data_IF_163425981174
#
_entry.id   IF_163425981174
#
_cell.length_a   1.000
_cell.length_b   1.000
_cell.length_c   1.000
_cell.angle_alpha   90.00
_cell.angle_beta   90.00
_cell.angle_gamma   90.00
#
_symmetry.space_group_name_H-M   'P 1'
#
loop_
_entity.id
_entity.type
_entity.pdbx_description
1 polymer ?
#
# COMPACT_ATOMS: atom_id res chain seq x y z
N UNK A 1 28.16 17.70 -11.88
CA UNK A 1 27.15 17.42 -11.17
C UNK A 1 27.01 15.81 -10.49
N UNK A 2 27.08 15.49 -9.49
CA UNK A 2 27.76 14.82 -8.94
C UNK A 2 26.17 13.64 -8.67
N UNK A 3 26.10 12.39 -9.08
CA UNK A 3 24.62 11.54 -8.97
C UNK A 3 25.00 11.29 -7.35
N UNK A 4 23.42 11.35 -6.47
CA UNK A 4 23.51 11.04 -5.24
C UNK A 4 23.39 9.98 -4.72
N UNK A 5 24.21 9.84 -3.97
CA UNK A 5 24.87 8.66 -3.14
C UNK A 5 23.57 8.00 -2.54
N UNK A 6 22.66 7.59 -2.60
CA UNK A 6 22.01 6.94 -2.05
C UNK A 6 21.56 5.35 -2.31
N UNK A 7 22.20 4.93 -3.53
CA UNK A 7 21.73 3.18 -3.99
C UNK A 7 22.47 2.37 -3.31
N UNK A 8 23.15 2.21 -1.99
CA UNK A 8 23.99 1.74 -1.18
C UNK A 8 23.31 0.92 -0.19
N UNK A 9 22.10 1.25 0.54
CA UNK A 9 21.85 0.39 1.86
C UNK A 9 20.01 0.61 1.84
N UNK A 10 19.47 -0.42 0.88
CA UNK A 10 17.80 -1.26 1.40
C UNK A 10 17.87 -1.70 2.46
N UNK A 11 17.31 -1.33 3.76
CA UNK A 11 17.25 -2.06 4.77
C UNK A 11 17.42 -3.58 3.93
N UNK A 12 18.56 -4.20 5.38
CA UNK A 12 18.31 -5.58 4.95
C UNK A 12 16.80 -6.75 5.25
N UNK A 13 16.44 -7.58 4.66
CA UNK A 13 15.46 -7.87 4.75
C UNK A 13 15.16 -8.94 6.07
N UNK A 14 14.52 -8.91 7.37
CA UNK A 14 14.15 -9.40 8.18
C UNK A 14 12.85 -10.35 7.99
N UNK A 15 12.68 -11.65 8.95
CA UNK A 15 11.74 -12.43 8.63
C UNK A 15 11.12 -12.84 10.26
N UNK A 16 10.07 -12.55 10.51
CA UNK A 16 9.41 -13.13 11.58
C UNK A 16 8.08 -14.09 11.28
N UNK A 17 8.25 -15.32 12.08
CA UNK A 17 6.60 -16.22 12.45
C UNK A 17 5.79 -15.27 12.60
N UNK A 18 4.94 -16.05 11.63
CA UNK A 18 3.14 -15.32 12.19
C UNK A 18 2.48 -16.06 11.56
N UNK A 19 1.26 -16.75 12.81
CA UNK A 19 0.27 -18.17 12.77
C UNK A 19 1.33 -19.31 11.76
N UNK A 20 0.74 -19.34 10.63
CA UNK A 20 1.04 -20.75 10.05
C UNK A 20 1.95 -20.66 9.24
N UNK A 21 2.88 -18.99 8.95
CA UNK A 21 3.60 -19.11 8.35
C UNK A 21 4.67 -17.74 8.29
N UNK A 22 4.82 -16.81 7.67
CA UNK A 22 5.60 -16.10 7.65
C UNK A 22 5.36 -14.64 7.53
N UNK A 23 6.06 -13.60 8.08
CA UNK A 23 6.17 -12.10 6.54
C UNK A 23 7.89 -11.92 6.82
N UNK A 24 8.39 -11.25 5.75
CA UNK A 24 9.69 -10.59 5.41
C UNK A 24 9.19 -9.03 5.16
N UNK A 25 9.85 -8.40 6.10
CA UNK A 25 10.25 -6.89 5.93
C UNK A 25 11.43 -5.98 6.26
N UNK A 26 11.38 -4.89 5.50
CA UNK A 26 12.35 -3.97 5.80
C UNK A 26 12.38 -3.62 6.89
N UNK A 27 13.44 -2.89 7.83
CA UNK A 27 13.45 -2.12 9.13
C UNK A 27 14.86 -1.42 8.90
N UNK A 28 14.83 0.07 8.84
CA UNK A 28 15.65 0.97 9.10
C UNK A 28 16.49 0.73 10.29
N UNK A 29 15.85 0.28 11.44
CA UNK A 29 15.83 0.29 12.97
C UNK A 29 15.78 1.56 13.26
N UNK A 30 16.21 1.75 14.65
CA UNK A 30 15.87 3.07 15.52
C UNK A 30 14.59 3.14 16.14
N UNK A 31 14.38 3.96 17.47
CA UNK A 31 13.08 3.89 18.47
C UNK A 31 12.21 5.35 17.78
N UNK A 32 11.28 5.23 18.23
CA UNK A 32 10.12 5.99 18.47
C UNK A 32 9.09 5.46 17.69
N UNK A 33 7.38 6.04 17.75
CA UNK A 33 6.63 5.91 16.87
C UNK A 33 6.54 5.27 15.28
N UNK A 34 6.54 3.80 14.79
CA UNK A 34 7.27 3.82 13.62
C UNK A 34 6.52 4.05 12.61
N UNK A 35 6.87 3.97 11.49
CA UNK A 35 6.60 4.38 10.32
C UNK A 35 6.18 2.70 9.29
N UNK A 36 4.75 2.38 9.25
CA UNK A 36 4.99 1.47 8.31
C UNK A 36 4.18 1.27 6.87
N UNK A 37 4.86 1.14 5.86
CA UNK A 37 4.77 1.42 4.68
C UNK A 37 3.93 0.37 4.04
N UNK A 38 2.85 -0.33 3.74
CA UNK A 38 1.95 -1.03 3.10
C UNK A 38 1.93 -0.48 1.66
N UNK A 39 2.85 -1.97 0.93
CA UNK A 39 2.36 -2.20 -0.60
C UNK A 39 1.28 -2.28 -0.72
N UNK A 40 0.39 -2.67 -1.94
CA UNK A 40 -0.69 -3.23 -2.86
C UNK A 40 -0.40 -4.39 -3.80
N UNK A 41 -1.44 -4.57 -4.71
CA UNK A 41 -1.04 -5.40 -6.00
C UNK A 41 -0.09 -5.08 -7.01
N UNK A 42 0.45 -5.64 -7.58
CA UNK A 42 1.34 -7.01 -7.58
C UNK A 42 2.81 -6.48 -6.73
N UNK A 43 2.88 -5.68 -6.02
CA UNK A 43 3.78 -5.07 -5.71
C UNK A 43 4.60 -5.77 -4.73
N UNK A 44 5.40 -5.21 -4.06
CA UNK A 44 6.26 -6.09 -2.74
C UNK A 44 6.79 -4.36 -1.65
N UNK A 45 7.50 -5.01 -0.60
CA UNK A 45 8.09 -3.69 -0.04
C UNK A 45 9.29 -3.17 -0.49
N UNK A 46 9.73 -3.62 -2.04
CA UNK A 46 10.35 -3.70 -3.01
C UNK A 46 9.92 -2.03 -3.61
N UNK A 47 8.57 -1.32 -3.72
CA UNK A 47 7.83 -0.54 -3.98
C UNK A 47 8.42 1.27 -3.33
N UNK A 48 8.93 0.40 -2.03
CA UNK A 48 9.29 1.85 -0.85
C UNK A 48 10.77 1.94 -0.99
N UNK A 49 11.45 0.98 -1.79
CA UNK A 49 12.82 1.23 -1.56
C UNK A 49 13.71 2.50 -1.74
N UNK A 50 12.83 3.66 -2.68
CA UNK A 50 12.78 4.81 -2.90
C UNK A 50 13.04 5.53 -2.26
N UNK A 51 11.79 5.58 -1.69
CA UNK A 51 11.21 6.57 -0.65
C UNK A 51 11.44 6.10 0.74
N UNK A 52 11.86 5.45 1.49
CA UNK A 52 12.52 5.00 2.55
C UNK A 52 13.26 5.92 3.28
N UNK A 53 14.33 6.07 2.17
CA UNK A 53 15.69 7.20 2.30
C UNK A 53 15.52 8.69 2.73
N UNK A 54 14.12 9.10 2.63
CA UNK A 54 13.45 10.50 2.58
C UNK A 54 12.33 9.89 3.91
N UNK A 55 12.65 9.58 4.79
CA UNK A 55 11.73 9.26 5.85
C UNK A 55 12.00 8.78 7.01
N UNK A 56 13.36 8.20 7.14
CA UNK A 56 14.28 7.20 8.00
C UNK A 56 14.56 8.17 8.98
N UNK A 57 14.91 9.49 8.40
CA UNK A 57 15.82 9.97 9.23
C UNK A 57 14.77 10.96 10.26
N UNK A 58 13.37 10.85 10.13
CA UNK A 58 11.98 11.16 10.66
C UNK A 58 11.86 9.93 11.33
N UNK A 59 11.77 8.94 11.33
CA UNK A 59 11.00 7.81 11.79
C UNK A 59 11.84 6.30 11.60
N UNK A 60 11.67 5.40 12.16
CA UNK A 60 11.78 4.15 12.05
C UNK A 60 10.89 3.65 11.43
N UNK A 61 11.39 3.29 10.11
CA UNK A 61 10.66 2.91 8.56
C UNK A 61 10.60 1.49 8.69
N UNK A 62 8.80 0.73 8.20
CA UNK A 62 8.71 -0.49 8.32
C UNK A 62 7.94 -1.17 7.01
N UNK A 63 8.67 -2.05 6.26
CA UNK A 63 7.67 -2.46 5.05
C UNK A 63 7.61 -3.40 4.98
N UNK A 64 7.00 -4.50 5.03
CA UNK A 64 6.52 -6.00 5.36
C UNK A 64 5.94 -5.78 3.80
N UNK A 65 6.17 -7.18 2.93
CA UNK A 65 5.64 -7.93 2.30
C UNK A 65 4.91 -8.58 2.99
N UNK A 66 3.48 -8.49 2.23
CA UNK A 66 2.26 -9.26 2.39
C UNK A 66 2.54 -10.40 2.59
N UNK A 67 1.65 -11.23 3.03
CA UNK A 67 1.45 -12.53 2.96
C UNK A 67 1.05 -12.89 1.56
N UNK A 68 2.02 -13.82 0.63
CA UNK A 68 1.82 -14.43 -0.23
C UNK A 68 2.64 -13.59 -1.05
N UNK A 69 3.06 -12.55 -0.81
CA UNK A 69 3.42 -11.63 -1.86
C UNK A 69 5.48 -11.16 -1.76
N UNK A 70 5.68 -10.60 -2.51
CA UNK A 70 7.46 -10.71 -2.10
C UNK A 70 8.03 -11.90 -1.45
N UNK A 71 8.91 -11.55 -0.64
CA UNK A 71 9.46 -12.62 0.07
C UNK A 71 9.01 -13.17 1.01
N UNK A 72 7.61 -12.44 1.63
CA UNK A 72 6.70 -13.56 3.07
C UNK A 72 6.25 -14.62 2.31
N UNK A 73 5.82 -15.54 3.20
CA UNK A 73 5.62 -17.04 3.05
C UNK A 73 4.27 -17.05 2.52
N UNK A 74 3.92 -17.94 1.21
CA UNK A 74 2.86 -18.75 0.72
C UNK A 74 2.26 -19.59 1.08
N UNK A 75 1.63 -19.61 2.39
CA UNK A 75 0.22 -20.50 2.83
C UNK A 75 -0.29 -20.97 1.71
N UNK A 76 -1.06 -22.10 2.23
CA UNK A 76 -1.99 -22.33 1.02
C UNK A 76 -3.03 -21.80 1.92
N UNK A 77 -3.98 -20.85 1.06
CA UNK A 77 -4.51 -19.33 1.46
C UNK A 77 -5.91 -19.27 0.42
N UNK A 78 -6.88 -18.74 0.51
CA UNK A 78 -7.33 -17.73 -0.45
C UNK A 78 -6.74 -16.73 -0.63
N UNK A 79 -6.02 -16.08 0.04
CA UNK A 79 -5.45 -14.72 -0.09
C UNK A 79 -6.45 -13.47 0.05
N UNK A 80 -8.05 -13.76 0.84
CA UNK A 80 -8.72 -12.81 0.39
C UNK A 80 -8.17 -11.43 1.75
N UNK A 81 -8.87 -10.33 1.20
CA UNK A 81 -8.70 -9.46 2.00
C UNK A 81 -8.57 -9.56 3.74
N UNK A 82 -9.75 -10.52 4.25
CA UNK A 82 -10.04 -10.85 5.41
C UNK A 82 -7.97 -11.51 6.27
N UNK A 83 -7.74 -12.17 5.30
CA UNK A 83 -6.45 -13.25 5.19
C UNK A 83 -5.02 -12.65 5.24
N UNK A 84 -4.85 -11.19 4.07
CA UNK A 84 -3.87 -10.23 4.69
C UNK A 84 -4.34 -9.53 6.10
N UNK A 85 -5.21 -9.03 6.05
CA UNK A 85 -5.67 -8.22 7.55
C UNK A 85 -5.06 -8.98 8.32
N UNK A 86 -5.52 -10.12 8.88
CA UNK A 86 -5.08 -11.33 9.90
C UNK A 86 -4.08 -11.62 10.00
N UNK A 87 -3.22 -11.90 8.40
CA UNK A 87 -1.90 -11.77 9.28
C UNK A 87 -0.66 -10.53 9.45
N UNK A 88 -1.23 -9.42 8.83
CA UNK A 88 -0.99 -7.70 9.07
C UNK A 88 -1.29 -7.87 10.75
N UNK A 89 -1.87 -8.38 11.05
CA UNK A 89 -2.94 -8.04 12.39
C UNK A 89 -1.27 -9.03 13.35
N UNK A 90 -1.12 -10.45 13.13
CA UNK A 90 -0.57 -11.25 13.86
C UNK A 90 0.73 -10.63 13.75
N UNK A 91 1.65 -9.72 12.57
CA UNK A 91 2.84 -9.27 12.62
C UNK A 91 3.10 -7.88 12.90
N UNK A 92 1.90 -7.25 13.73
CA UNK A 92 2.06 -5.88 14.34
C UNK A 92 2.27 -6.28 16.18
N UNK A 93 1.81 -7.87 16.04
CA UNK A 93 1.47 -8.12 17.48
C UNK A 93 2.84 -8.80 18.18
N UNK A 94 3.46 -9.75 16.50
CA UNK A 94 4.79 -10.76 16.56
C UNK A 94 5.88 -9.63 17.22
N UNK A 95 6.28 -8.29 16.24
CA UNK A 95 7.19 -7.46 16.65
C UNK A 95 7.01 -6.37 17.18
N UNK A 96 5.89 -6.34 18.41
CA UNK A 96 5.68 -5.17 19.36
C UNK A 96 4.93 -3.91 18.97
N UNK A 97 4.44 -4.00 17.89
CA UNK A 97 4.02 -2.56 18.02
C UNK A 97 2.75 -2.10 18.03
N UNK A 98 2.67 -1.35 18.94
CA UNK A 98 1.28 -0.96 20.06
C UNK A 98 0.78 0.26 19.29
N UNK A 99 1.77 1.13 19.06
CA UNK A 99 1.24 2.91 17.97
C UNK A 99 1.99 2.51 16.62
N UNK A 100 1.67 2.93 15.97
CA UNK A 100 2.03 3.42 14.44
C UNK A 100 1.79 3.90 14.09
N UNK A 101 2.17 4.71 12.65
CA UNK A 101 1.94 5.48 11.79
C UNK A 101 1.86 4.85 10.49
N UNK A 102 0.44 4.97 10.10
CA UNK A 102 0.40 4.09 8.57
C UNK A 102 0.75 4.74 7.17
N UNK A 103 1.47 4.27 6.14
CA UNK A 103 1.49 4.86 4.92
C UNK A 103 0.71 3.39 3.93
N UNK A 104 0.39 3.84 3.00
CA UNK A 104 -0.26 2.84 2.45
C UNK A 104 -0.78 3.18 1.02
N UNK A 105 -0.26 2.50 -0.23
CA UNK A 105 -0.65 2.43 -1.49
C UNK A 105 -1.36 1.69 -2.04
N UNK A 106 -2.87 1.31 -2.79
CA UNK A 106 -3.25 0.44 -3.24
C UNK A 106 -4.06 -0.27 -2.16
N UNK A 107 -4.24 -1.31 -2.11
CA UNK A 107 -4.43 -2.65 -1.19
C UNK A 107 -3.61 -2.33 0.20
N UNK A 108 -2.50 -1.97 0.18
CA UNK A 108 -1.93 -2.06 1.03
C UNK A 108 -2.80 0.15 2.31
N UNK A 109 -2.94 0.80 1.34
CA UNK A 109 -3.48 1.80 1.95
C UNK A 109 -5.06 1.59 2.48
N UNK A 110 -5.74 0.43 1.86
CA UNK A 110 -6.92 0.18 2.13
C UNK A 110 -6.85 -1.27 3.47
N UNK A 111 -5.94 -1.55 3.93
CA UNK A 111 -4.95 -2.41 5.21
C UNK A 111 -5.00 -1.41 6.20
N UNK A 112 -4.55 -0.29 5.60
CA UNK A 112 -3.87 0.59 6.76
C UNK A 112 -5.22 1.05 7.06
N UNK A 113 -6.26 2.09 6.66
CA UNK A 113 -7.57 1.92 7.05
C UNK A 113 -8.35 1.29 7.80
N UNK A 114 -8.29 -0.17 7.16
CA UNK A 114 -8.87 -1.22 7.94
C UNK A 114 -8.45 -1.59 9.31
N UNK A 115 -7.37 -1.64 9.58
CA UNK A 115 -6.25 -1.71 10.67
C UNK A 115 -6.48 -0.60 11.70
N UNK A 116 -6.76 0.69 11.86
CA UNK A 116 -7.26 1.69 11.61
C UNK A 116 -8.56 1.65 13.15
N UNK A 117 -9.67 1.51 12.04
CA UNK A 117 -10.95 0.88 12.10
C UNK A 117 -10.79 -0.24 13.03
N UNK A 118 -10.31 -0.96 12.91
CA UNK A 118 -10.51 -2.18 13.93
C UNK A 118 -9.51 -1.95 15.06
N UNK A 119 -8.78 -1.19 15.52
CA UNK A 119 -7.92 -1.49 16.47
C UNK A 119 -7.60 0.28 16.95
N UNK A 120 -8.79 0.75 17.48
CA UNK A 120 -8.75 1.96 17.77
C UNK A 120 -7.41 2.47 18.78
N UNK A 121 -7.00 3.92 18.64
CA UNK A 121 -6.04 4.34 19.09
C UNK A 121 -4.69 4.00 19.00
N UNK A 122 -4.70 2.87 17.76
CA UNK A 122 -2.96 2.37 17.79
C UNK A 122 -2.64 3.06 16.91
N UNK A 123 -3.08 3.52 15.63
CA UNK A 123 -2.91 4.62 14.54
C UNK A 123 -3.10 6.16 15.13
N UNK A 124 -1.10 6.72 14.95
CA UNK A 124 -1.03 8.25 15.27
C UNK A 124 -1.17 9.07 14.11
N UNK A 125 -1.01 8.29 12.90
CA UNK A 125 -1.56 8.82 11.65
C UNK A 125 -1.60 8.20 10.46
N UNK A 126 -2.11 8.56 9.13
CA UNK A 126 -2.36 7.87 8.20
C UNK A 126 -1.94 8.77 7.01
N UNK A 127 -1.18 8.01 5.81
CA UNK A 127 -0.63 8.67 4.55
C UNK A 127 -0.99 7.85 3.53
N UNK A 128 -1.91 8.11 2.45
CA UNK A 128 -2.53 7.28 1.56
C UNK A 128 -1.80 8.22 0.09
N UNK A 129 -1.84 7.17 -1.03
CA UNK A 129 -1.69 7.60 -2.33
C UNK A 129 -2.23 6.33 -2.96
N UNK A 130 -2.79 6.78 -4.35
CA UNK A 130 -3.67 5.84 -4.82
C UNK A 130 -4.45 4.40 -4.93
N UNK A 131 -5.18 4.86 -3.70
CA UNK A 131 -6.20 3.66 -2.56
C UNK A 131 -7.45 4.05 -2.85
N UNK A 132 -8.23 2.73 -2.49
CA UNK A 132 -9.65 3.64 -2.57
C UNK A 132 -10.12 3.47 -1.44
N UNK A 133 -11.05 4.90 -1.03
CA UNK A 133 -11.23 5.41 -0.26
C UNK A 133 -12.74 5.04 0.14
N UNK A 134 -13.76 4.45 -0.54
CA UNK A 134 -14.85 3.91 -0.37
C UNK A 134 -15.11 3.11 -1.16
N UNK A 135 -16.33 2.48 -0.92
CA UNK A 135 -17.16 1.65 -1.94
C UNK A 135 -17.05 2.18 -3.37
N UNK A 136 -16.99 1.28 -4.64
CA UNK A 136 -17.33 1.96 -5.88
C UNK A 136 -17.91 1.33 -6.57
N UNK A 137 -18.96 2.55 -7.71
CA UNK A 137 -19.51 1.59 -8.77
C UNK A 137 -19.07 1.24 -9.81
N UNK A 138 -20.06 0.34 -11.02
CA UNK A 138 -19.04 -0.09 -11.82
C UNK A 138 -19.10 1.08 -13.20
N UNK A 139 -19.99 1.66 -12.68
CA UNK A 139 -20.02 3.16 -13.46
C UNK A 139 -19.24 4.20 -13.20
N UNK A 140 -18.48 4.36 -12.46
CA UNK A 140 -17.54 5.68 -11.22
C UNK A 140 -16.22 5.10 -12.41
N UNK A 141 -16.21 3.54 -12.88
CA UNK A 141 -14.99 3.39 -13.45
C UNK A 141 -15.02 3.57 -15.32
N UNK A 142 -13.76 4.15 -15.42
CA UNK A 142 -12.95 4.33 -16.46
C UNK A 142 -13.53 2.96 -17.49
N UNK A 143 -13.91 3.02 -18.19
CA UNK A 143 -14.53 2.03 -19.18
C UNK A 143 -13.39 0.48 -19.18
N UNK A 144 -12.26 1.02 -19.59
CA UNK A 144 -10.81 -0.34 -19.69
C UNK A 144 -10.73 -0.54 -18.69
N UNK A 145 -10.92 0.34 -17.71
CA UNK A 145 -10.90 -0.31 -15.65
C UNK A 145 -12.35 -1.16 -15.49
N UNK A 146 -12.99 -1.01 -15.93
CA UNK A 146 -14.18 -1.52 -15.60
C UNK A 146 -14.52 -3.14 -16.51
N UNK A 147 -13.65 -3.00 -17.81
CA UNK A 147 -13.95 -4.50 -18.47
C UNK A 147 -12.80 -5.04 -17.84
N UNK A 148 -11.31 -4.53 -17.56
CA UNK A 148 -10.77 -5.41 -16.58
C UNK A 148 -10.90 -6.21 -15.79
N UNK A 149 -11.60 -5.29 -14.65
CA UNK A 149 -12.07 -6.04 -13.42
C UNK A 149 -13.33 -6.86 -13.50
N UNK A 150 -13.75 -6.99 -14.74
CA UNK A 150 -14.56 -7.74 -15.32
C UNK A 150 -14.08 -9.14 -15.74
N UNK A 151 -12.99 -8.78 -16.61
CA UNK A 151 -12.08 -9.78 -17.22
C UNK A 151 -11.55 -11.34 -15.96
N UNK A 152 -10.75 -10.09 -14.47
CA UNK A 152 -10.35 -10.85 -13.39
C UNK A 152 -11.17 -11.70 -13.09
N UNK A 153 -12.64 -11.80 -13.15
CA UNK A 153 -13.92 -12.23 -12.34
C UNK A 153 -14.04 -13.18 -13.45
N UNK A 154 -13.59 -13.14 -14.53
CA UNK A 154 -13.91 -14.56 -15.67
C UNK A 154 -12.60 -15.71 -15.19
N UNK A 155 -12.92 -17.14 -16.19
CA UNK A 155 -12.08 -17.37 -16.28
C UNK A 155 -10.87 -17.09 -16.77
N UNK A 156 -10.98 -16.34 -17.78
CA UNK A 156 -10.13 -15.52 -19.00
C UNK A 156 -8.81 -14.66 -18.12
N UNK A 157 -9.69 -14.07 -16.94
CA UNK A 157 -8.49 -13.39 -16.14
C UNK A 157 -7.86 -14.65 -15.28
N UNK A 158 -8.28 -15.22 -14.81
CA UNK A 158 -7.13 -16.46 -14.67
C UNK A 158 -6.49 -17.17 -15.01
N UNK A 159 -6.60 -17.40 -16.35
CA UNK A 159 -5.49 -17.51 -17.68
C UNK A 159 -4.84 -16.45 -17.49
N UNK A 160 -5.22 -15.16 -17.75
CA UNK A 160 -3.88 -14.28 -17.86
C UNK A 160 -3.01 -13.62 -17.00
N UNK A 161 -3.95 -13.81 -15.50
CA UNK A 161 -2.96 -13.69 -14.36
C UNK A 161 -2.40 -14.79 -13.85
N UNK A 162 -2.55 -16.17 -13.81
CA UNK A 162 -1.77 -17.35 -13.29
C UNK A 162 -0.97 -17.73 -14.19
N UNK A 163 -1.76 -17.78 -15.58
CA UNK A 163 -0.61 -18.36 -16.76
C UNK A 163 0.38 -17.78 -17.60
N UNK A 164 0.00 -15.68 -17.87
CA UNK A 164 0.28 -15.23 -18.62
C UNK A 164 1.31 -14.14 -17.32
N UNK A 165 1.04 -13.97 -16.31
CA UNK A 165 1.35 -13.39 -15.24
C UNK A 165 1.04 -11.48 -15.73
N UNK A 166 0.09 -11.56 -16.23
CA UNK A 166 -0.52 -9.85 -16.72
C UNK A 166 0.17 -8.95 -16.27
N UNK A 167 -0.22 -8.91 -14.56
CA UNK A 167 0.64 -7.88 -13.89
C UNK A 167 1.45 -7.23 -13.78
N UNK A 168 2.29 -8.39 -13.62
CA UNK A 168 4.19 -8.23 -13.76
C UNK A 168 4.16 -8.10 -15.04
N UNK A 169 4.40 -8.81 -16.19
CA UNK A 169 4.58 -8.87 -17.41
C UNK A 169 4.45 -7.55 -18.37
N UNK A 170 2.98 -7.33 -18.37
CA UNK A 170 2.03 -6.52 -19.04
C UNK A 170 1.99 -4.69 -18.19
N UNK A 171 1.01 -5.44 -16.93
CA UNK A 171 0.72 -4.04 -15.89
C UNK A 171 1.97 -2.99 -16.22
N UNK A 172 2.73 -3.56 -14.98
CA UNK A 172 4.08 -2.84 -14.57
C UNK A 172 4.67 -2.23 -15.41
N UNK A 173 5.30 -2.55 -16.61
CA UNK A 173 5.49 -2.03 -17.47
C UNK A 173 5.06 -0.63 -18.43
N UNK A 174 3.63 -0.99 -18.47
CA UNK A 174 2.81 -0.14 -18.75
C UNK A 174 2.18 1.37 -18.03
N UNK A 175 2.78 1.17 -16.62
CA UNK A 175 2.48 2.00 -15.42
C UNK A 175 2.90 2.30 -15.23
N UNK A 176 4.43 2.02 -14.87
CA UNK A 176 5.45 2.52 -14.44
C UNK A 176 6.33 3.40 -15.07
N UNK A 177 6.79 4.46 -15.10
CA UNK A 177 7.70 5.45 -16.12
C UNK A 177 9.52 5.06 -15.61
N UNK A 178 9.80 4.80 -16.55
CA UNK A 178 11.56 4.13 -16.33
C UNK A 178 11.75 2.91 -15.71
N UNK A 179 10.59 2.03 -15.28
CA UNK A 179 11.00 0.46 -14.75
C UNK A 179 11.97 -0.12 -15.51
N UNK A 180 13.20 -0.47 -14.97
CA UNK A 180 14.23 -0.82 -15.36
C UNK A 180 14.41 -2.77 -15.70
N UNK A 181 15.12 -3.66 -16.49
CA UNK A 181 14.96 -5.03 -16.59
C UNK A 181 15.16 -5.24 -14.91
N UNK A 182 16.07 -4.91 -14.46
CA UNK A 182 16.47 -5.37 -12.83
C UNK A 182 15.38 -5.03 -11.77
N UNK A 183 14.66 -3.61 -12.07
CA UNK A 183 12.86 -3.13 -11.41
C UNK A 183 11.91 -4.75 -11.65
N UNK A 184 11.88 -4.67 -12.82
CA UNK A 184 10.94 -6.01 -13.67
C UNK A 184 11.13 -7.80 -13.02
N UNK A 185 12.25 -7.55 -12.85
CA UNK A 185 12.89 -8.82 -12.27
C UNK A 185 12.90 -8.89 -11.23
N UNK A 186 13.00 -8.18 -10.12
CA UNK A 186 13.03 -7.76 -8.87
C UNK A 186 11.23 -8.44 -8.54
N UNK A 187 10.44 -7.63 -9.26
CA UNK A 187 8.96 -7.87 -8.91
C UNK A 187 8.46 -9.25 -9.66
N UNK A 188 9.47 -9.84 -10.51
CA UNK A 188 9.08 -10.86 -11.05
C UNK A 188 9.43 -12.17 -10.27
N UNK A 189 10.15 -11.99 -9.51
CA UNK A 189 11.07 -13.14 -8.62
C UNK A 189 9.92 -14.00 -7.74
N UNK A 190 9.41 -13.32 -7.41
CA UNK A 190 8.20 -13.76 -5.76
C UNK A 190 7.23 -14.97 -6.96
N UNK A 191 7.33 -15.32 -8.14
CA UNK A 191 6.14 -15.23 -8.85
C UNK A 191 6.38 -16.22 -10.36
N UNK A 192 7.55 -17.21 -9.61
CA UNK A 192 7.60 -18.36 -10.33
C UNK A 192 6.80 -19.00 -11.19
N UNK A 193 5.59 -19.40 -10.72
CA UNK A 193 4.46 -19.83 -10.94
C UNK A 193 3.12 -19.73 -11.26
N UNK A 194 2.31 -20.60 -11.65
CA UNK A 194 0.87 -20.02 -11.44
C UNK A 194 0.28 -19.74 -9.85
N UNK A 195 0.69 -21.27 -9.18
CA UNK A 195 0.18 -20.92 -7.44
C UNK A 195 0.95 -19.92 -6.87
N UNK A 196 2.08 -19.33 -7.52
CA UNK A 196 2.42 -18.16 -6.49
C UNK A 196 2.18 -17.06 -7.25
N UNK A 197 1.25 -17.17 -7.61
CA UNK A 197 0.16 -15.96 -8.67
C UNK A 197 -1.53 -15.66 -8.21
N UNK A 198 -1.51 -16.39 -7.23
CA UNK A 198 -2.62 -16.45 -6.65
C UNK A 198 -3.67 -15.25 -5.74
N UNK A 199 -2.37 -14.71 -4.78
CA UNK A 199 -2.08 -13.73 -4.13
C UNK A 199 -2.98 -12.63 -5.16
N UNK A 200 -2.07 -12.29 -6.52
CA UNK A 200 -3.13 -10.95 -7.67
C UNK A 200 -4.11 -11.73 -8.13
N UNK A 201 -4.36 -12.33 -8.24
CA UNK A 201 -5.76 -12.60 -9.10
C UNK A 201 -6.92 -12.64 -7.24
N UNK A 202 -6.30 -13.08 -6.45
CA UNK A 202 -7.21 -12.81 -5.48
C UNK A 202 -7.90 -11.63 -4.99
N UNK A 203 -6.52 -10.35 -4.86
CA UNK A 203 -7.03 -8.87 -4.99
C UNK A 203 -7.53 -8.23 -5.85
N UNK A 204 -7.20 -8.81 -7.20
CA UNK A 204 -8.15 -8.32 -8.78
C UNK A 204 -9.72 -8.65 -8.18
N UNK A 205 -9.69 -9.88 -7.82
CA UNK A 205 -11.00 -10.26 -7.31
C UNK A 205 -12.03 -9.76 -6.35
N UNK A 206 -11.10 -8.88 -5.37
CA UNK A 206 -11.81 -8.60 -4.28
C UNK A 206 -12.02 -7.33 -4.29
N UNK A 207 -11.56 -6.40 -5.13
CA UNK A 207 -11.90 -5.19 -5.32
C UNK A 207 -13.83 -4.80 -5.03
N UNK A 208 -13.99 -4.29 -4.58
CA UNK A 208 -15.66 -3.82 -3.89
C UNK A 208 -16.20 -2.99 -5.10
N UNK A 209 -17.35 -3.45 -6.04
CA UNK A 209 -17.60 -2.93 -6.72
C UNK A 209 -19.24 -3.13 -6.91
N UNK A 210 -20.24 -2.37 -6.63
CA UNK A 210 -21.70 -2.26 -6.58
C UNK A 210 -21.88 -3.27 -5.20
N UNK A 211 -21.37 -3.23 -4.15
CA UNK A 211 -21.56 -4.09 -2.96
C UNK A 211 -20.49 -6.01 -2.93
N UNK A 212 -19.97 -5.37 -3.84
CA UNK A 212 -19.87 -7.17 -4.40
C UNK A 212 -18.18 -6.96 -4.20
N UNK A 213 -17.36 -7.91 -3.30
CA UNK A 213 -17.53 -9.11 -2.41
C UNK A 213 -18.32 -7.84 -1.18
N UNK A 214 -19.19 -8.80 -0.38
CA UNK A 214 -20.35 -7.85 0.34
C UNK A 214 -19.34 -7.84 1.40
N UNK A 215 -18.71 -8.44 2.23
CA UNK A 215 -17.42 -8.56 3.30
C UNK A 215 -16.47 -7.72 2.91
N UNK A 216 -15.72 -7.33 1.94
CA UNK A 216 -14.73 -6.70 1.85
C UNK A 216 -15.90 -4.95 1.70
N UNK A 217 -16.42 -5.13 1.06
CA UNK A 217 -17.78 -3.11 1.11
C UNK A 217 -17.82 -3.02 2.00
N UNK A 218 -18.12 -4.45 3.36
CA UNK A 218 -18.75 -3.65 4.96
C UNK A 218 -17.18 -3.27 5.35
N UNK A 219 -16.22 -3.76 5.01
CA UNK A 219 -14.56 -3.36 6.11
C UNK A 219 -14.49 -1.94 4.90
N UNK A 220 -14.79 -1.66 3.56
CA UNK A 220 -14.60 -0.48 3.61
C UNK A 220 -15.15 1.05 3.61
N UNK A 221 -16.65 0.58 4.22
CA UNK A 221 -17.40 1.52 5.02
C UNK A 221 -17.26 1.72 5.98
N UNK A 222 -16.99 0.51 6.81
CA UNK A 222 -16.40 0.49 7.95
C UNK A 222 -14.95 1.54 8.43
N UNK A 223 -14.26 1.62 7.17
CA UNK A 223 -12.90 2.31 7.37
C UNK A 223 -13.21 3.62 7.01
N UNK A 224 -13.62 4.00 6.18
CA UNK A 224 -14.65 5.23 5.83
C UNK A 224 -15.31 6.39 6.64
N UNK A 225 -16.31 5.41 7.57
CA UNK A 225 -16.68 5.95 8.98
C UNK A 225 -15.62 6.03 9.98
N UNK A 226 -15.08 5.23 10.30
CA UNK A 226 -13.92 5.68 11.10
C UNK A 226 -12.89 6.62 10.48
N UNK A 227 -12.29 7.02 9.26
CA UNK A 227 -11.59 7.91 8.89
C UNK A 227 -12.09 9.48 8.56
N UNK A 228 -13.86 9.25 8.77
CA UNK A 228 -14.59 10.75 8.79
C UNK A 228 -14.80 11.00 10.76
N UNK A 229 -15.04 9.55 11.51
CA UNK A 229 -15.11 10.07 13.27
C UNK A 229 -13.72 9.82 13.99
N UNK A 230 -12.67 9.74 13.34
CA UNK A 230 -10.81 9.48 13.54
C UNK A 230 -10.60 11.05 13.79
N UNK A 231 -11.19 12.50 14.57
CA UNK A 231 -10.32 13.89 14.85
C UNK A 231 -9.15 12.76 15.86
N UNK A 232 -7.88 14.05 15.46
CA UNK A 232 -6.45 13.87 16.00
C UNK A 232 -5.80 12.91 15.62
N UNK A 233 -6.48 11.78 14.65
CA UNK A 233 -5.20 11.12 13.56
C UNK A 233 -5.11 11.68 12.41
N UNK A 234 -4.31 12.58 12.55
CA UNK A 234 -4.06 13.42 11.23
C UNK A 234 -3.71 12.30 9.84
N UNK A 235 -4.14 12.74 8.41
CA UNK A 235 -4.10 12.05 7.42
C UNK A 235 -3.86 13.15 6.46
N UNK A 236 -2.84 12.13 5.31
CA UNK A 236 -2.16 12.83 4.35
C UNK A 236 -2.80 11.60 3.00
N UNK A 237 -3.46 12.83 2.28
CA UNK A 237 -3.97 12.48 0.91
C UNK A 237 -3.36 13.07 -0.05
N UNK A 238 -2.06 11.90 -0.56
CA UNK A 238 -0.97 12.48 -1.68
C UNK A 238 -1.39 11.98 -3.02
N UNK A 239 -1.68 12.64 -4.10
CA UNK A 239 -2.40 12.68 -5.60
C UNK A 239 -1.19 12.91 -6.30
N UNK A 240 -1.46 11.84 -7.26
CA UNK A 240 -1.00 12.02 -9.25
C UNK A 240 -1.59 12.61 -10.07
N UNK A 241 -0.92 12.90 -10.78
CA UNK A 241 -2.17 13.39 -12.16
C UNK A 241 -1.40 12.91 -12.95
N UNK A 242 -2.11 12.05 -14.37
CA UNK A 242 -3.55 11.72 -14.20
C UNK A 242 -4.22 11.16 -13.07
N UNK A 243 -3.07 10.10 -12.49
CA UNK A 243 -3.62 8.83 -12.01
C UNK A 243 -4.19 7.58 -12.53
N UNK A 244 -5.01 7.05 -12.07
CA UNK A 244 -5.92 5.77 -12.30
C UNK A 244 -6.98 5.73 -12.15
N UNK A 245 -7.68 6.41 -11.40
CA UNK A 245 -8.98 6.89 -10.86
C UNK A 245 -9.60 6.35 -9.37
N UNK A 246 -8.66 5.88 -9.02
CA UNK A 246 -8.66 5.63 -7.34
C UNK A 246 -8.63 6.51 -7.10
N UNK A 247 -8.04 7.71 -7.08
CA UNK A 247 -7.91 9.23 -6.62
C UNK A 247 -8.10 10.36 -7.25
N UNK A 248 -9.47 10.02 -8.37
CA UNK A 248 -9.60 10.84 -8.64
C UNK A 248 -10.23 12.27 -8.23
N UNK A 249 -9.71 13.03 -9.24
CA UNK A 249 -10.05 14.47 -8.29
C UNK A 249 -12.01 14.75 -7.51
N UNK A 250 -12.61 14.32 -8.06
CA UNK A 250 -14.12 14.10 -7.12
C UNK A 250 -13.77 13.23 -6.10
N UNK A 251 -13.40 11.61 -5.87
CA UNK A 251 -13.39 11.16 -4.69
C UNK A 251 -11.93 12.29 -4.07
N UNK A 252 -10.88 12.46 -4.41
CA UNK A 252 -10.21 13.23 -3.22
C UNK A 252 -10.86 14.28 -2.80
N UNK A 253 -11.69 14.96 -3.36
CA UNK A 253 -12.37 16.49 -2.76
C UNK A 253 -13.62 15.84 -1.82
N UNK A 254 -14.00 15.22 -2.48
CA UNK A 254 -15.32 14.47 -1.16
C UNK A 254 -14.55 13.77 0.09
N UNK A 255 -13.76 13.26 -0.16
CA UNK A 255 -12.41 12.41 1.07
C UNK A 255 -11.79 13.84 2.10
N UNK A 256 -11.41 14.83 1.26
CA UNK A 256 -10.69 16.02 1.82
C UNK A 256 -11.96 16.15 2.68
N UNK A 257 -13.28 17.05 1.94
CA UNK A 257 -14.55 17.11 2.53
C UNK A 257 -15.23 16.42 3.82
N UNK A 258 -14.85 15.19 3.67
CA UNK A 258 -15.51 14.15 4.47
C UNK A 258 -14.89 13.70 5.80
N UNK A 259 -13.65 13.11 5.55
CA UNK A 259 -12.41 12.83 6.37
C UNK A 259 -11.66 14.08 7.62
N UNK A 260 -11.87 13.61 8.51
CA UNK A 260 -11.76 14.44 9.88
C UNK A 260 -10.14 15.09 9.38
N UNK A 261 -9.42 15.92 10.11
CA UNK A 261 -7.87 16.18 10.08
C UNK A 261 -7.43 15.94 8.82
N UNK A 262 -7.74 16.09 7.65
CA UNK A 262 -6.97 15.70 6.16
C UNK A 262 -5.94 16.80 5.59
N UNK A 263 -5.05 16.31 5.42
CA UNK A 263 -4.32 17.79 4.14
C UNK A 263 -4.16 16.55 3.07
N UNK A 264 -4.55 17.18 1.96
CA UNK A 264 -4.25 17.14 0.33
C UNK A 264 -2.93 17.88 -0.21
N UNK A 265 -2.13 16.38 -1.18
CA UNK A 265 -0.52 17.13 -1.41
C UNK A 265 -0.63 17.06 -2.85
N UNK A 266 -0.30 17.24 -3.90
CA UNK A 266 0.13 17.03 -5.29
C UNK A 266 1.37 16.37 -4.80
N UNK A 267 1.36 15.81 -5.81
CA UNK A 267 2.60 14.68 -6.01
C UNK A 267 3.38 15.03 -7.43
N UNK A 268 2.65 15.50 -8.09
CA UNK A 268 2.94 15.62 -9.65
C UNK A 268 2.31 14.69 -10.50
N UNK A 269 3.00 14.54 -11.74
CA UNK A 269 2.85 13.20 -12.17
C UNK A 269 3.17 12.01 -12.20
N UNK A 270 2.08 10.65 -12.34
CA UNK A 270 2.54 9.75 -11.93
C UNK A 270 0.92 9.10 -12.67
N UNK A 271 1.31 7.69 -12.24
CA UNK A 271 0.29 7.07 -12.57
C UNK A 271 -0.31 6.07 -11.08
N UNK A 272 -0.60 4.87 -11.30
CA UNK A 272 -1.16 4.34 -10.14
C UNK A 272 0.31 3.58 -9.29
N UNK A 273 1.22 3.12 -9.82
CA UNK A 273 2.24 3.00 -9.12
C UNK A 273 3.32 3.87 -8.63
N UNK A 274 2.45 4.60 -8.56
CA UNK A 274 3.33 6.55 -8.06
C UNK A 274 4.33 6.51 -7.16
N UNK A 275 4.85 5.34 -6.08
CA UNK A 275 5.38 5.61 -5.61
C UNK A 275 7.30 4.97 -6.25
N UNK A 276 6.96 4.67 -7.61
CA UNK A 276 8.09 4.09 -8.22
C UNK A 276 8.22 5.53 -9.09
N UNK A 277 7.08 6.15 -9.68
CA UNK A 277 7.35 7.63 -10.19
C UNK A 277 8.20 8.72 -9.45
N UNK A 278 7.56 8.87 -8.51
CA UNK A 278 7.66 9.99 -7.50
C UNK A 278 7.93 9.88 -6.11
N UNK A 279 9.03 8.74 -6.31
CA UNK A 279 9.88 8.07 -4.75
C UNK A 279 10.07 9.84 -4.31
N UNK A 280 10.58 10.25 -5.04
CA UNK A 280 11.39 11.50 -3.72
C UNK A 280 10.38 13.00 -3.60
N UNK A 281 9.68 12.86 -4.15
CA UNK A 281 8.26 13.47 -3.84
C UNK A 281 7.38 13.34 -2.53
N UNK A 282 7.15 11.63 -2.84
CA UNK A 282 6.23 11.21 -1.96
C UNK A 282 7.01 11.15 -0.61
N UNK A 283 8.06 10.59 -0.31
CA UNK A 283 9.18 10.72 0.65
C UNK A 283 9.23 11.79 1.40
N UNK A 284 9.68 13.08 0.25
CA UNK A 284 9.60 14.57 1.09
C UNK A 284 8.11 14.75 1.54
N UNK A 285 7.27 14.67 1.23
CA UNK A 285 5.60 14.89 1.53
C UNK A 285 5.08 14.18 2.54
N UNK A 286 5.62 13.07 3.12
CA UNK A 286 5.40 12.02 4.00
C UNK A 286 6.68 12.88 5.28
N UNK A 287 8.09 13.33 4.74
CA UNK A 287 8.65 13.37 6.28
C UNK A 287 8.49 15.17 6.51
N UNK A 288 7.74 15.57 5.30
CA UNK A 288 7.01 17.33 6.48
C UNK A 288 6.20 17.26 6.41
N UNK A 289 5.06 16.18 6.55
CA UNK A 289 3.91 15.95 7.10
C UNK A 289 4.24 15.60 8.73
N UNK A 290 5.23 14.53 8.81
CA UNK A 290 5.11 13.52 10.08
C UNK A 290 5.76 14.81 11.07
N UNK A 291 6.61 15.86 10.57
CA UNK A 291 7.43 17.23 11.20
C UNK A 291 6.09 17.95 11.97
N UNK A 292 5.35 18.42 10.71
CA UNK A 292 4.22 19.47 11.21
C UNK A 292 3.37 18.80 12.49
N UNK A 293 3.09 17.72 12.55
CA UNK A 293 1.97 17.31 12.94
C UNK A 293 3.44 16.45 14.80
N UNK A 294 4.22 16.50 14.93
CA UNK A 294 5.22 16.32 15.85
C UNK A 294 4.76 14.67 15.90
N UNK A 295 4.34 13.89 14.77
CA UNK A 295 3.93 12.28 14.76
C UNK A 295 5.17 11.31 15.87
N UNK A 296 6.50 12.33 15.18
CA UNK A 296 7.86 11.74 15.98
C UNK A 296 8.54 12.01 16.92
N UNK A 297 9.33 11.63 17.77
CA UNK A 297 10.06 12.71 18.75
C UNK A 297 10.78 13.42 18.08
N UNK A 298 11.45 14.99 18.43
CA UNK A 298 12.29 15.28 18.03
C UNK A 298 13.45 15.07 18.20
N UNK A 299 13.87 14.30 17.52
CA UNK A 299 15.54 13.89 17.05
C UNK A 299 16.29 14.79 18.65
N UNK A 300 16.98 14.03 19.42
CA UNK A 300 17.44 14.60 20.60
C UNK A 300 19.21 14.80 20.18
N UNK A 301 19.26 16.20 19.32
CA UNK A 301 20.88 16.10 19.24
C UNK A 301 21.43 15.64 20.56
N UNK A 302 21.96 14.79 20.22
CA UNK A 302 23.33 14.64 21.33
C UNK A 302 24.73 14.77 20.49
#
# INVERSE_FOLDING_TARGET
MKAPKHSERAPAMTTIEVLDSFISYRDTGAGGVPVVLLHGNPTSSYLWRNVIPHVEDEARCLAPDLIGMGASGKPESAYRFADHARYLDAWFDAIGLDEVILVGHDWGGALAMDFGARHPGRVRGIALIETFLRPMRWDELPQGSADMFRKFRSPAGEQAVLEENLFIEFNLPKLIAGLTDADLDAYRAPYPTPASRMPMLAWAREFPLDGAPADVTQRVTDYGQWMTESSGVPKLLMTVEPGVGLGSPEVINWAAATFADTEVESIGPGAHHSPEDQPDAIGRAIAAWLRRHTLTPASTMV
#
